data_IF_973201251300
#
_entry.id   IF_973201251300
#
_cell.length_a   1.000
_cell.length_b   1.000
_cell.length_c   1.000
_cell.angle_alpha   90.00
_cell.angle_beta   90.00
_cell.angle_gamma   90.00
#
_symmetry.space_group_name_H-M   'P 1'
#
loop_
_entity.id
_entity.type
_entity.pdbx_description
1 polymer ?
#
# COMPACT_ATOMS: atom_id res chain seq x y z
N UNK A 1 -28.34 7.17 9.16
CA UNK A 1 -27.87 6.79 8.06
C UNK A 1 -27.46 7.54 6.86
N UNK A 2 -28.78 7.96 6.78
CA UNK A 2 -28.79 9.11 5.59
C UNK A 2 -28.20 10.69 5.98
N UNK A 3 -27.83 11.02 6.61
CA UNK A 3 -27.34 12.22 7.57
C UNK A 3 -26.24 12.02 6.79
N UNK A 4 -25.31 10.96 7.22
CA UNK A 4 -23.82 11.03 7.21
C UNK A 4 -23.47 10.36 5.80
N UNK A 5 -24.19 10.04 5.25
CA UNK A 5 -24.02 9.44 4.05
C UNK A 5 -24.12 10.06 2.98
N UNK A 6 -25.07 11.42 3.28
CA UNK A 6 -24.97 12.71 2.11
C UNK A 6 -23.97 13.42 2.52
N UNK A 7 -23.56 13.79 3.60
CA UNK A 7 -22.01 14.52 3.98
C UNK A 7 -21.42 13.73 3.69
N UNK A 8 -20.95 12.62 3.74
CA UNK A 8 -19.44 12.23 2.71
C UNK A 8 -20.37 12.12 1.39
N UNK A 9 -20.92 11.95 0.70
CA UNK A 9 -21.57 12.65 -1.08
C UNK A 9 -21.26 13.75 -1.23
N UNK A 10 -21.48 14.59 -0.16
CA UNK A 10 -20.93 16.13 -0.34
C UNK A 10 -19.40 16.37 -0.58
N UNK A 11 -18.91 15.73 0.60
CA UNK A 11 -17.46 15.53 0.64
C UNK A 11 -16.54 15.45 -0.30
N UNK A 12 -17.04 14.26 -1.05
CA UNK A 12 -16.35 13.18 -2.10
C UNK A 12 -16.68 14.16 -3.50
N UNK A 13 -17.77 15.26 -3.75
CA UNK A 13 -18.17 15.92 -4.57
C UNK A 13 -17.02 16.89 -4.56
N UNK A 14 -15.70 17.28 -3.36
CA UNK A 14 -15.08 18.77 -3.25
C UNK A 14 -13.97 18.41 -3.76
N UNK A 15 -13.01 18.98 -4.12
CA UNK A 15 -11.37 18.75 -4.86
C UNK A 15 -10.85 18.74 -2.90
N UNK A 16 -11.05 19.13 -2.36
CA UNK A 16 -10.65 18.88 -0.70
C UNK A 16 -10.87 17.48 -0.42
N UNK A 17 -11.73 16.76 -0.64
CA UNK A 17 -11.79 15.21 -0.21
C UNK A 17 -10.41 14.38 -0.99
N UNK A 18 -10.01 14.82 -2.28
CA UNK A 18 -8.98 13.99 -2.94
C UNK A 18 -7.34 14.37 -2.18
N UNK A 19 -7.83 15.94 -1.52
CA UNK A 19 -6.56 16.41 -1.10
C UNK A 19 -6.44 15.53 0.44
N UNK A 20 -7.28 15.34 1.51
CA UNK A 20 -7.42 14.72 2.60
C UNK A 20 -7.28 13.22 2.35
N UNK A 21 -7.76 12.25 1.19
CA UNK A 21 -7.01 11.06 0.69
C UNK A 21 -5.82 11.23 0.83
N UNK A 22 -5.29 12.01 0.29
CA UNK A 22 -3.78 12.20 -0.42
C UNK A 22 -2.64 12.40 1.17
N UNK A 23 -3.54 12.75 1.91
CA UNK A 23 -2.71 13.86 2.70
C UNK A 23 -2.91 12.18 4.18
N UNK A 24 -3.77 11.72 4.46
CA UNK A 24 -4.24 10.16 4.83
C UNK A 24 -3.20 9.10 4.80
N UNK A 25 -3.23 9.17 3.20
CA UNK A 25 -2.39 8.04 2.41
C UNK A 25 -1.18 8.37 2.72
N UNK A 26 -0.59 9.62 3.03
CA UNK A 26 0.87 9.90 3.15
C UNK A 26 1.38 9.95 4.80
N UNK A 27 0.69 10.22 5.68
CA UNK A 27 0.21 10.00 7.04
C UNK A 27 0.15 8.18 7.13
N UNK A 28 -0.23 7.60 6.41
CA UNK A 28 -0.23 6.08 6.65
C UNK A 28 0.81 5.51 6.15
N UNK A 29 1.75 6.03 5.55
CA UNK A 29 3.58 5.63 5.33
C UNK A 29 3.76 5.40 6.46
N UNK A 30 3.97 6.37 7.58
CA UNK A 30 4.38 6.32 8.60
C UNK A 30 3.68 5.47 10.18
N UNK A 31 2.14 5.66 9.99
CA UNK A 31 1.58 5.55 10.69
C UNK A 31 0.68 3.92 10.12
N UNK A 32 1.26 2.68 10.57
CA UNK A 32 0.66 1.71 9.83
C UNK A 32 -1.13 1.25 10.39
N UNK A 33 -1.24 1.87 11.49
CA UNK A 33 -2.48 1.62 11.84
C UNK A 33 -3.71 2.19 11.05
N UNK A 34 -3.34 3.14 10.53
CA UNK A 34 -4.15 3.91 9.37
C UNK A 34 -4.96 3.48 8.40
N UNK A 35 -6.65 3.05 8.44
CA UNK A 35 -6.92 1.76 7.42
C UNK A 35 -7.27 2.52 5.58
N UNK A 36 -5.94 3.02 5.27
CA UNK A 36 -6.04 3.72 4.33
C UNK A 36 -6.52 3.19 2.58
N UNK A 37 -6.75 1.67 3.32
CA UNK A 37 -7.64 0.79 1.98
C UNK A 37 -8.87 0.90 2.33
N UNK A 38 -9.17 1.00 3.34
CA UNK A 38 -10.97 0.80 3.75
C UNK A 38 -11.60 2.48 3.15
N UNK A 39 -10.52 3.58 3.10
CA UNK A 39 -10.46 4.73 3.14
C UNK A 39 -10.80 4.57 1.11
N UNK A 40 -10.10 4.26 0.82
CA UNK A 40 -9.77 4.30 -0.68
C UNK A 40 -11.07 3.54 -1.48
N UNK A 41 -10.99 2.40 -0.89
CA UNK A 41 -12.09 1.55 -1.51
C UNK A 41 -13.66 1.98 -1.01
N UNK A 42 -13.91 2.88 0.02
CA UNK A 42 -14.92 3.00 0.07
C UNK A 42 -15.46 4.24 -0.53
N UNK A 43 -14.49 5.50 -0.81
CA UNK A 43 -14.48 6.23 -1.86
C UNK A 43 -14.72 6.31 -3.34
N UNK A 44 -13.83 4.95 -3.49
CA UNK A 44 -13.55 4.40 -4.56
C UNK A 44 -15.38 4.15 -5.25
N UNK A 45 -16.23 3.05 -4.50
CA UNK A 45 -17.25 2.57 -4.53
C UNK A 45 -18.26 3.84 -4.17
N UNK A 46 -18.08 4.26 -4.04
CA UNK A 46 -19.36 5.84 -3.97
C UNK A 46 -19.15 6.69 -5.06
N UNK A 47 -17.70 6.60 -5.65
CA UNK A 47 -17.43 7.74 -7.34
C UNK A 47 -17.65 6.66 -8.55
N UNK A 48 -17.36 5.21 -8.19
CA UNK A 48 -17.88 4.34 -9.37
C UNK A 48 -19.38 3.87 -9.65
N UNK A 49 -20.17 4.21 -8.29
CA UNK A 49 -21.27 4.30 -8.37
C UNK A 49 -22.35 5.34 -8.83
N UNK A 50 -21.57 6.72 -8.86
CA UNK A 50 -21.91 7.61 -9.47
C UNK A 50 -22.39 8.17 -10.81
N UNK A 51 -22.64 9.18 -11.42
CA UNK A 51 -23.41 9.73 -12.50
C UNK A 51 -21.95 10.17 -13.07
N UNK A 52 -21.03 10.41 -12.23
CA UNK A 52 -19.43 11.57 -12.43
C UNK A 52 -18.92 10.85 -13.63
N UNK A 53 -18.48 9.78 -14.20
CA UNK A 53 -17.91 9.05 -14.81
C UNK A 53 -16.59 8.41 -14.43
N UNK A 54 -15.67 8.86 -15.33
CA UNK A 54 -14.20 7.72 -14.95
C UNK A 54 -13.30 8.95 -14.59
N UNK A 55 -13.57 10.32 -14.84
CA UNK A 55 -12.56 10.99 -14.52
C UNK A 55 -12.33 11.27 -12.98
N UNK A 56 -13.75 11.12 -11.68
CA UNK A 56 -13.39 11.54 -10.69
C UNK A 56 -12.77 10.07 -10.14
N UNK A 57 -12.82 9.17 -10.48
CA UNK A 57 -11.85 7.68 -10.12
C UNK A 57 -10.86 8.03 -10.25
N UNK A 58 -10.25 8.34 -11.78
CA UNK A 58 -9.27 8.74 -12.11
C UNK A 58 -8.25 9.28 -11.33
N UNK A 59 -9.15 10.59 -10.90
CA UNK A 59 -8.45 11.88 -10.11
C UNK A 59 -8.08 11.18 -8.44
N UNK A 60 -9.14 10.19 -7.87
CA UNK A 60 -8.70 9.18 -6.64
C UNK A 60 -7.49 8.57 -6.82
N UNK A 61 -7.10 7.81 -7.89
CA UNK A 61 -6.00 7.39 -8.40
C UNK A 61 -4.90 8.05 -8.11
N UNK A 62 -4.92 9.26 -8.90
CA UNK A 62 -3.89 10.17 -9.06
C UNK A 62 -3.87 10.74 -7.33
N UNK A 63 -5.09 11.06 -6.67
CA UNK A 63 -4.63 11.73 -5.43
C UNK A 63 -3.64 10.55 -4.65
N UNK A 64 -4.55 9.53 -4.75
CA UNK A 64 -4.11 8.66 -3.78
C UNK A 64 -2.69 7.82 -3.85
N UNK A 65 -1.86 7.78 -5.00
CA UNK A 65 -0.57 7.66 -5.66
C UNK A 65 0.18 8.85 -5.13
N UNK A 66 -0.16 10.20 -5.55
CA UNK A 66 0.93 11.67 -4.78
C UNK A 66 0.68 11.00 -3.50
N UNK A 67 -0.64 10.91 -2.59
CA UNK A 67 -0.34 10.85 -1.37
C UNK A 67 1.13 9.65 -0.91
N UNK A 68 0.61 9.04 -1.45
CA UNK A 68 1.29 7.51 -1.09
C UNK A 68 3.02 8.02 -1.33
N UNK A 69 3.19 8.48 -2.55
CA UNK A 69 4.46 8.78 -2.76
C UNK A 69 5.68 9.86 -1.77
N UNK A 70 4.34 10.64 -1.96
CA UNK A 70 5.48 11.70 -0.39
C UNK A 70 5.48 11.35 0.54
N UNK A 71 4.20 10.35 0.90
CA UNK A 71 4.77 9.53 2.76
C UNK A 71 5.42 8.58 2.39
N UNK A 72 6.23 7.76 1.03
CA UNK A 72 7.19 7.13 0.93
C UNK A 72 8.43 8.01 0.89
N UNK A 73 8.71 9.25 0.34
CA UNK A 73 9.66 10.51 0.25
C UNK A 73 9.67 10.83 1.75
N UNK A 74 8.86 11.35 2.49
CA UNK A 74 9.20 11.66 4.06
C UNK A 74 9.84 10.38 4.64
N UNK A 75 9.07 8.97 4.66
CA UNK A 75 9.85 8.13 5.13
C UNK A 75 11.39 7.48 5.31
N UNK A 76 11.49 7.85 3.53
CA UNK A 76 13.07 7.40 3.30
C UNK A 76 13.74 8.46 3.97
N UNK A 77 13.53 9.58 3.83
CA UNK A 77 14.43 10.80 4.92
C UNK A 77 14.20 10.93 5.94
N UNK A 78 13.43 10.03 6.43
CA UNK A 78 12.99 9.78 8.13
C UNK A 78 14.15 8.21 8.42
N UNK A 79 14.11 7.53 7.67
CA UNK A 79 15.07 6.42 7.37
C UNK A 79 16.32 6.87 7.67
N UNK A 80 16.74 7.25 6.82
CA UNK A 80 18.22 8.31 6.80
C UNK A 80 18.66 9.08 7.66
N UNK A 81 17.65 9.76 8.71
CA UNK A 81 17.92 10.87 9.62
C UNK A 81 18.26 9.80 10.85
N UNK A 82 17.61 8.61 10.73
CA UNK A 82 17.39 8.11 12.27
C UNK A 82 18.33 6.39 11.65
N UNK A 83 19.52 6.68 12.34
CA UNK A 83 20.38 5.37 12.57
C UNK A 83 19.86 3.77 12.81
N UNK A 84 18.59 3.59 12.59
CA UNK A 84 17.75 2.50 12.74
C UNK A 84 19.08 1.23 12.84
N UNK A 85 19.80 1.22 12.74
CA UNK A 85 21.02 0.35 12.64
C UNK A 85 21.24 0.45 14.35
N UNK A 86 21.48 1.05 14.82
CA UNK A 86 21.94 1.55 16.18
C UNK A 86 20.46 1.11 17.52
N UNK A 87 19.33 0.85 16.78
CA UNK A 87 17.98 0.49 17.44
C UNK A 87 18.41 -0.75 17.89
N UNK A 88 17.97 -1.10 19.36
CA UNK A 88 18.40 -2.46 19.77
C UNK A 88 17.21 -3.06 19.35
N UNK A 89 16.28 -2.84 19.02
CA UNK A 89 15.28 -3.70 17.71
C UNK A 89 15.41 -4.59 16.50
N UNK A 90 16.20 -3.39 16.07
CA UNK A 90 17.01 -3.66 14.43
C UNK A 90 18.23 -4.42 14.76
N UNK A 91 18.94 -4.77 15.87
CA UNK A 91 19.78 -5.62 15.80
C UNK A 91 19.16 -6.87 16.38
N UNK A 92 18.03 -7.18 16.40
CA UNK A 92 17.77 -8.69 17.09
C UNK A 92 18.50 -9.59 15.75
N UNK A 93 18.95 -10.94 16.08
CA UNK A 93 19.58 -11.47 14.75
C UNK A 93 18.34 -11.71 13.83
N UNK A 94 16.70 -11.83 14.23
CA UNK A 94 15.70 -11.98 13.44
C UNK A 94 15.46 -11.36 12.31
N UNK A 95 16.06 -10.49 13.24
CA UNK A 95 15.22 -8.70 12.19
C UNK A 95 16.23 -8.43 11.37
N UNK A 96 17.60 -9.08 11.86
CA UNK A 96 18.85 -8.72 10.73
C UNK A 96 18.71 -9.05 9.80
N UNK A 97 18.88 -10.93 9.84
CA UNK A 97 18.49 -11.61 9.10
C UNK A 97 17.35 -11.17 7.78
N UNK A 98 16.26 -10.66 8.39
CA UNK A 98 15.13 -10.53 7.35
C UNK A 98 15.16 -9.21 6.58
N UNK A 99 16.37 -8.05 7.04
CA UNK A 99 16.81 -7.06 6.69
C UNK A 99 17.48 -7.23 5.54
N UNK A 100 18.28 -8.17 5.78
CA UNK A 100 19.65 -8.92 5.11
C UNK A 100 18.93 -8.93 3.77
N UNK A 101 18.02 -10.20 3.98
CA UNK A 101 17.51 -11.06 2.53
C UNK A 101 16.36 -9.80 1.93
N UNK A 102 15.84 -9.21 2.56
CA UNK A 102 15.15 -7.96 1.79
C UNK A 102 15.91 -6.60 0.89
N UNK A 103 17.11 -6.56 1.79
CA UNK A 103 17.95 -5.48 0.77
C UNK A 103 18.45 -6.30 -0.42
N UNK A 104 19.21 -7.59 -0.17
CA UNK A 104 19.72 -8.56 -1.92
C UNK A 104 18.57 -8.52 -2.41
N UNK A 105 17.17 -8.60 -1.75
CA UNK A 105 16.58 -8.66 -3.20
C UNK A 105 15.89 -7.69 -4.05
N UNK A 106 15.75 -6.48 -3.01
CA UNK A 106 15.72 -4.90 -3.17
C UNK A 106 16.97 -4.31 -3.97
N UNK A 107 18.42 -4.98 -4.04
CA UNK A 107 19.13 -4.53 -4.89
C UNK A 107 18.96 -5.06 -6.55
N UNK A 108 18.06 -6.14 -6.47
CA UNK A 108 18.05 -7.25 -7.86
C UNK A 108 16.78 -6.28 -8.71
N UNK A 109 15.52 -6.41 -7.59
CA UNK A 109 14.36 -6.02 -8.44
C UNK A 109 13.27 -5.07 -6.94
N UNK A 110 14.10 -3.90 -7.56
CA UNK A 110 13.77 -2.53 -6.30
C UNK A 110 11.78 -2.66 -6.70
N UNK A 111 11.32 -2.71 -7.90
CA UNK A 111 9.86 -2.11 -8.11
C UNK A 111 8.95 -3.59 -8.03
N UNK A 112 9.87 -5.11 -8.03
CA UNK A 112 9.03 -5.97 -7.30
C UNK A 112 8.75 -6.07 -5.90
N UNK A 113 9.85 -6.08 -5.30
CA UNK A 113 9.92 -5.71 -4.03
C UNK A 113 8.65 -4.48 -3.17
N UNK A 114 9.03 -3.73 -3.76
CA UNK A 114 8.37 -2.52 -3.41
C UNK A 114 6.72 -2.82 -3.62
N UNK A 115 6.47 -3.33 -4.93
CA UNK A 115 5.20 -4.27 -5.57
C UNK A 115 4.42 -4.94 -3.84
N UNK A 116 5.01 -6.22 -4.31
CA UNK A 116 4.61 -7.06 -3.04
C UNK A 116 4.79 -6.76 -1.52
N UNK A 117 5.28 -5.94 -1.33
CA UNK A 117 5.58 -4.95 0.08
C UNK A 117 4.11 -4.10 0.71
N UNK A 118 3.61 -3.82 -0.88
CA UNK A 118 2.08 -3.16 -0.15
C UNK A 118 0.95 -4.31 -0.40
N UNK A 119 1.29 -5.40 -0.25
CA UNK A 119 0.31 -6.18 -0.46
C UNK A 119 0.47 -6.85 0.83
N UNK A 120 1.39 -7.02 1.92
CA UNK A 120 1.58 -7.72 2.52
C UNK A 120 1.62 -6.44 4.56
N UNK A 121 0.95 -7.09 5.34
CA UNK A 121 0.85 -6.73 6.73
C UNK A 121 2.19 -5.57 7.39
N UNK A 122 2.10 -4.39 7.31
CA UNK A 122 3.75 -3.86 7.57
C UNK A 122 4.80 -4.16 6.56
N UNK A 123 4.87 -4.29 5.50
CA UNK A 123 5.40 -4.58 4.31
C UNK A 123 5.82 -3.41 3.55
N UNK A 124 5.04 -2.80 3.87
CA UNK A 124 5.48 -1.16 3.11
C UNK A 124 6.20 -0.50 3.96
N UNK A 125 5.93 -0.41 5.02
CA UNK A 125 7.09 0.45 6.13
C UNK A 125 8.38 -0.17 6.09
N UNK A 126 8.21 -1.67 5.87
CA UNK A 126 9.56 -2.42 6.06
C UNK A 126 10.70 -2.76 4.60
N UNK A 127 9.73 -2.47 3.53
CA UNK A 127 10.37 -2.05 2.39
C UNK A 127 11.33 -0.47 2.14
N UNK A 128 10.43 0.34 2.59
CA UNK A 128 10.62 1.28 2.17
C UNK A 128 12.10 2.15 3.37
N UNK A 129 11.73 1.30 4.29
CA UNK A 129 13.12 1.24 5.38
C UNK A 129 14.01 0.53 4.83
N UNK A 130 14.31 -0.22 4.44
CA UNK A 130 15.16 -1.40 3.76
C UNK A 130 15.70 -0.50 2.49
N UNK A 131 14.88 0.17 1.74
CA UNK A 131 15.02 0.48 0.26
C UNK A 131 16.44 1.64 0.56
N UNK A 132 15.63 2.56 1.53
CA UNK A 132 16.08 3.63 2.00
C UNK A 132 17.54 3.57 2.52
N UNK A 133 17.84 2.23 2.76
CA UNK A 133 19.30 1.87 3.53
C UNK A 133 19.77 1.41 2.61
N UNK A 134 19.45 0.30 1.79
CA UNK A 134 20.03 -0.18 0.49
C UNK A 134 21.08 0.61 -0.40
N UNK A 135 21.32 1.57 -0.09
CA UNK A 135 22.38 2.59 -0.92
C UNK A 135 21.35 2.99 -2.24
N UNK A 136 20.17 2.16 -2.52
CA UNK A 136 19.81 2.79 -3.81
C UNK A 136 19.82 4.21 -4.13
N UNK A 137 19.88 4.63 -5.08
CA UNK A 137 19.63 6.19 -5.94
C UNK A 137 17.93 6.42 -5.19
N UNK A 138 17.60 7.49 -4.74
CA UNK A 138 16.45 7.76 -4.62
C UNK A 138 15.24 7.86 -5.81
N UNK A 139 15.83 7.85 -6.89
CA UNK A 139 15.60 7.79 -8.30
C UNK A 139 14.77 6.59 -8.76
N UNK A 140 15.73 5.77 -8.54
CA UNK A 140 15.23 4.37 -8.74
C UNK A 140 14.27 3.57 -7.24
N UNK A 141 14.46 4.42 -6.23
CA UNK A 141 13.28 4.38 -5.12
C UNK A 141 12.11 4.31 -5.63
N UNK A 142 12.13 5.94 -6.05
CA UNK A 142 10.70 6.62 -6.09
C UNK A 142 10.18 6.56 -7.34
N UNK A 143 10.54 5.67 -8.22
CA UNK A 143 10.03 4.68 -9.23
C UNK A 143 9.81 3.52 -9.24
N UNK A 144 10.65 2.72 -8.37
CA UNK A 144 9.75 1.72 -7.77
C UNK A 144 8.24 1.76 -6.93
N UNK A 145 8.68 2.53 -5.80
CA UNK A 145 7.40 3.31 -4.90
C UNK A 145 6.34 3.80 -5.91
N UNK A 146 6.68 4.46 -6.86
CA UNK A 146 5.21 4.78 -7.81
C UNK A 146 5.20 3.79 -8.63
N UNK A 147 5.70 3.14 -8.96
CA UNK A 147 4.94 1.62 -9.81
C UNK A 147 4.31 0.86 -8.90
N UNK A 148 4.11 0.67 -7.69
CA UNK A 148 4.34 -0.18 -6.70
C UNK A 148 2.12 0.51 -6.30
N UNK A 149 2.63 1.62 -6.14
CA UNK A 149 1.51 3.32 -5.34
C UNK A 149 0.33 2.62 -6.90
N UNK A 150 0.76 3.07 -7.74
CA UNK A 150 -0.08 2.88 -9.21
C UNK A 150 -0.78 1.30 -9.03
N UNK A 151 -0.42 0.32 -9.43
CA UNK A 151 -1.01 -0.45 -8.91
C UNK A 151 -1.63 -1.03 -7.75
N UNK A 152 -1.33 -0.42 -6.42
CA UNK A 152 -2.52 -0.66 -5.50
C UNK A 152 -3.47 -0.06 -5.26
N UNK A 153 -3.10 1.41 -5.79
CA UNK A 153 -4.42 2.19 -6.20
C UNK A 153 -5.47 1.72 -7.64
N UNK A 154 -4.83 1.07 -8.07
CA UNK A 154 -5.61 0.40 -9.35
C UNK A 154 -6.15 -0.86 -8.98
N UNK A 155 -5.30 -1.63 -8.20
CA UNK A 155 -6.49 -2.54 -7.35
C UNK A 155 -7.33 -1.91 -6.05
N UNK A 156 -7.35 -1.54 -5.60
CA UNK A 156 -8.51 -0.85 -4.79
C UNK A 156 -9.74 -0.36 -5.41
N UNK A 157 -9.58 0.69 -6.70
CA UNK A 157 -10.22 0.52 -7.05
C UNK A 157 -11.19 -0.18 -8.04
N UNK A 158 -10.40 -1.10 -8.50
CA UNK A 158 -10.42 -2.78 -9.31
C UNK A 158 -11.65 -3.37 -7.96
N UNK A 159 -10.87 -3.49 -7.02
CA UNK A 159 -11.80 -3.83 -6.07
C UNK A 159 -13.72 -2.66 -5.86
N UNK A 160 -13.30 -1.67 -5.65
CA UNK A 160 -14.01 -0.73 -5.66
C UNK A 160 -15.29 -0.91 -7.05
N UNK A 161 -14.86 -0.56 -8.08
CA UNK A 161 -15.40 -1.13 -9.09
C UNK A 161 -16.35 -2.71 -9.07
N UNK A 162 -15.63 -3.20 -8.87
CA UNK A 162 -16.15 -4.84 -8.39
C UNK A 162 -17.51 -5.11 -8.14
N UNK A 163 -17.19 -4.17 -6.74
CA UNK A 163 -18.15 -4.16 -5.37
C UNK A 163 -19.36 -3.22 -5.86
N UNK A 164 -19.03 -2.80 -6.56
CA UNK A 164 -19.86 -1.32 -6.71
C UNK A 164 -21.47 -0.89 -6.57
N UNK A 165 -21.89 -2.94 -7.07
CA UNK A 165 -23.13 -2.68 -7.68
C UNK A 165 -23.57 -3.20 -5.73
N UNK A 166 -22.71 -4.10 -4.79
CA UNK A 166 -23.21 -4.36 -3.13
C UNK A 166 -22.88 -3.76 -2.45
N UNK A 167 -21.76 -2.17 -2.90
CA UNK A 167 -21.74 -1.53 -1.77
C UNK A 167 -22.98 0.02 -1.73
N UNK A 168 -23.62 -0.13 -2.07
CA UNK A 168 -24.90 0.64 -2.17
C UNK A 168 -25.84 -0.14 -1.17
N UNK A 169 -26.18 -1.46 -0.92
CA UNK A 169 -26.54 -1.92 0.07
C UNK A 169 -26.17 -1.92 1.29
N UNK A 170 -25.17 -2.39 1.29
CA UNK A 170 -23.97 -2.76 2.46
C UNK A 170 -22.31 -2.53 2.80
N UNK A 171 -22.14 -1.33 2.02
CA UNK A 171 -21.11 -0.48 2.60
C UNK A 171 -19.55 -1.15 3.38
N UNK A 172 -20.31 -1.07 4.84
CA UNK A 172 -19.46 -1.90 5.88
C UNK A 172 -19.25 -3.46 5.54
N UNK A 173 -19.54 -4.31 4.96
CA UNK A 173 -19.78 -5.48 4.73
C UNK A 173 -19.32 -5.84 3.57
N UNK A 174 -18.93 -4.82 2.48
CA UNK A 174 -17.93 -4.57 1.12
C UNK A 174 -16.51 -4.41 2.00
N UNK A 175 -16.34 -2.79 2.46
CA UNK A 175 -15.23 -2.43 3.10
C UNK A 175 -14.56 -3.72 3.96
N UNK A 176 -15.74 -4.36 4.79
CA UNK A 176 -14.52 -5.58 5.83
C UNK A 176 -14.06 -6.71 4.40
N UNK A 177 -15.02 -6.88 3.75
CA UNK A 177 -14.62 -8.08 2.40
C UNK A 177 -13.20 -7.65 1.93
N UNK A 178 -13.34 -6.24 1.36
CA UNK A 178 -12.26 -5.73 0.67
C UNK A 178 -10.67 -6.12 1.53
N UNK A 179 -11.39 -5.83 3.11
CA UNK A 179 -9.70 -5.26 4.13
C UNK A 179 -9.04 -7.07 3.79
N UNK A 180 -10.26 -8.04 4.65
CA UNK A 180 -10.21 -9.23 4.59
C UNK A 180 -9.49 -10.09 3.23
N UNK A 181 -10.13 -9.77 2.31
CA UNK A 181 -9.92 -10.14 1.03
C UNK A 181 -8.24 -9.94 0.68
N UNK A 182 -7.40 -8.71 0.92
CA UNK A 182 -6.36 -7.88 0.96
C UNK A 182 -5.36 -8.56 1.81
N UNK A 183 -5.68 -8.67 2.54
CA UNK A 183 -5.14 -9.26 3.81
C UNK A 183 -5.01 -11.28 3.67
N UNK A 184 -5.91 -11.60 2.71
CA UNK A 184 -5.54 -12.72 2.68
C UNK A 184 -4.93 -13.12 1.10
N UNK A 185 -5.06 -12.32 0.01
CA UNK A 185 -4.21 -11.91 -1.04
C UNK A 185 -2.87 -11.79 -0.44
N UNK A 186 -2.10 -10.89 0.68
CA UNK A 186 -1.05 -10.79 1.37
C UNK A 186 -0.49 -12.18 1.93
N UNK A 187 -1.34 -12.91 2.63
CA UNK A 187 -1.19 -14.31 2.63
C UNK A 187 -0.79 -15.46 2.30
N UNK A 188 -1.44 -15.35 0.94
CA UNK A 188 -1.15 -15.90 -0.46
C UNK A 188 0.26 -16.01 -0.68
N UNK A 189 0.47 -14.87 -1.52
CA UNK A 189 1.53 -14.35 -2.29
C UNK A 189 2.44 -14.70 -0.97
N UNK A 190 2.49 -14.17 0.29
CA UNK A 190 4.10 -14.65 1.20
C UNK A 190 3.86 -16.61 1.06
N UNK A 191 3.24 -17.40 1.14
CA UNK A 191 3.06 -18.65 1.13
C UNK A 191 3.61 -19.34 0.12
N UNK A 192 3.11 -18.70 -1.42
CA UNK A 192 3.76 -18.77 -2.32
C UNK A 192 5.20 -18.68 -2.34
N UNK A 193 5.23 -17.70 -2.30
CA UNK A 193 6.90 -16.98 -2.07
C UNK A 193 7.96 -17.81 -1.40
N UNK A 194 7.23 -18.37 -0.08
CA UNK A 194 7.79 -19.11 0.94
C UNK A 194 7.74 -20.73 0.18
N UNK A 195 6.81 -21.22 -0.18
CA UNK A 195 7.04 -22.71 -1.05
C UNK A 195 8.01 -22.98 -2.63
N UNK A 196 7.96 -21.88 -3.59
CA UNK A 196 9.12 -21.21 -4.29
C UNK A 196 10.32 -21.78 -3.52
N UNK A 197 10.74 -20.94 -2.67
CA UNK A 197 12.11 -20.67 -2.37
C UNK A 197 11.97 -21.82 -1.58
N UNK A 198 11.62 -22.29 -0.82
CA UNK A 198 11.78 -23.98 -0.57
C UNK A 198 12.15 -25.01 -1.30
N UNK A 199 11.04 -25.27 -2.68
CA UNK A 199 11.93 -25.45 -3.76
C UNK A 199 12.97 -25.46 -4.35
N UNK A 200 13.63 -24.31 -4.85
CA UNK A 200 15.09 -24.00 -5.08
C UNK A 200 15.55 -24.49 -3.93
N UNK A 201 15.65 -23.89 -2.94
CA UNK A 201 16.86 -24.21 -1.86
C UNK A 201 17.17 -26.39 -1.86
N UNK A 202 15.77 -26.97 -2.50
CA UNK A 202 16.20 -28.19 -2.12
C UNK A 202 16.56 -28.62 -3.82
N UNK A 203 16.22 -28.04 -4.87
CA UNK A 203 17.01 -28.17 -6.09
C UNK A 203 18.02 -27.66 -6.00
N UNK A 204 18.83 -27.33 -5.26
CA UNK A 204 20.34 -26.85 -5.53
C UNK A 204 21.32 -27.42 -3.69
N UNK A 205 20.57 -28.03 -3.46
CA UNK A 205 20.91 -29.40 -2.18
C UNK A 205 20.98 -30.93 -2.63
N UNK A 206 20.53 -31.18 -4.35
CA UNK A 206 20.46 -32.19 -4.68
C UNK A 206 21.20 -32.61 -6.49
#
# INVERSE_FOLDING_TARGET
>A
VDAAQEMVLQLVGTPWAFLVVGLVLAAGSVAVFLPSQALVVAIGTLLVGGDGGFLPVLVLVVAATIGMVLGDVALWHLARTVDLGSRSWFSRPKVRKARESIDARYRKAPGRIAVLGRFIPMGRLTTNLVGADSGLDLRRFLVSCLVADVVWAAYCVGIAAATGHWSREQPFLVTTLAVVASILLGLAISAVEKAVRRRAEAAATA
#
